data_IF_918504660284
#
_entry.id   IF_918504660284
#
_cell.length_a   1.000
_cell.length_b   1.000
_cell.length_c   1.000
_cell.angle_alpha   90.00
_cell.angle_beta   90.00
_cell.angle_gamma   90.00
#
_symmetry.space_group_name_H-M   'P 1'
#
loop_
_entity.id
_entity.type
_entity.pdbx_description
1 polymer ?
#
# COMPACT_ATOMS: atom_id res chain seq x y z
N UNK A 1 -10.97 1.78 -16.37
CA UNK A 1 -11.75 1.48 -15.03
C UNK A 1 -12.47 0.74 -14.64
N UNK A 2 -13.09 -0.04 -15.78
CA UNK A 2 -14.06 -0.91 -15.87
C UNK A 2 -13.37 -2.51 -16.02
N UNK A 3 -11.95 -2.47 -15.63
CA UNK A 3 -11.57 -3.75 -15.58
C UNK A 3 -10.71 -3.67 -14.11
N UNK A 4 -11.35 -2.43 -13.25
CA UNK A 4 -10.77 -2.60 -11.63
C UNK A 4 -12.41 -3.08 -11.08
N UNK A 5 -13.12 -2.35 -11.70
CA UNK A 5 -14.57 -2.79 -10.88
C UNK A 5 -14.61 -4.27 -10.87
N UNK A 6 -13.84 -5.01 -11.89
CA UNK A 6 -14.42 -6.56 -11.69
C UNK A 6 -14.08 -7.35 -10.14
N UNK A 7 -14.91 -7.03 -8.97
CA UNK A 7 -14.54 -7.63 -7.52
C UNK A 7 -14.18 -9.20 -7.71
N UNK A 8 -14.74 -9.55 -8.68
CA UNK A 8 -14.13 -11.41 -8.92
C UNK A 8 -13.12 -11.93 -9.20
N UNK A 9 -12.02 -10.68 -10.16
CA UNK A 9 -10.81 -11.12 -10.36
C UNK A 9 -9.58 -11.01 -9.50
N UNK A 10 -9.83 -9.78 -8.42
CA UNK A 10 -8.74 -9.84 -7.08
C UNK A 10 -9.46 -10.86 -6.04
N UNK A 11 -10.67 -11.52 -6.35
CA UNK A 11 -10.86 -12.52 -5.21
C UNK A 11 -10.47 -14.03 -5.47
N UNK A 12 -10.37 -14.11 -7.10
CA UNK A 12 -10.47 -15.04 -7.44
C UNK A 12 -8.61 -15.57 -7.19
N UNK A 13 -7.64 -14.63 -7.53
CA UNK A 13 -6.23 -14.70 -7.30
C UNK A 13 -6.05 -14.30 -5.85
N UNK A 14 -6.32 -15.62 -5.02
CA UNK A 14 -5.89 -14.99 -3.56
C UNK A 14 -4.43 -15.07 -3.68
N UNK A 15 -4.14 -14.33 -3.07
CA UNK A 15 -2.08 -13.87 -2.89
C UNK A 15 -1.48 -13.17 -4.59
N UNK A 16 -2.49 -12.70 -5.19
CA UNK A 16 -2.43 -11.85 -5.70
C UNK A 16 -1.90 -10.33 -5.60
N UNK A 17 -1.21 -9.52 -6.46
CA UNK A 17 -0.64 -8.31 -6.48
C UNK A 17 -0.92 -7.65 -7.78
N UNK A 18 -1.97 -6.06 -6.81
CA UNK A 18 -2.23 -5.60 -8.32
C UNK A 18 -1.77 -4.40 -8.18
N UNK A 19 -1.23 -3.68 -9.23
CA UNK A 19 -0.11 -2.05 -8.89
C UNK A 19 -1.50 -1.48 -9.94
N UNK A 20 -1.42 0.03 -9.08
CA UNK A 20 -2.37 1.19 -9.56
C UNK A 20 -1.48 2.08 -9.87
N UNK A 21 -1.39 2.37 -11.44
CA UNK A 21 -0.71 3.45 -11.92
C UNK A 21 -1.51 4.45 -12.34
N UNK A 22 -0.84 5.99 -11.51
CA UNK A 22 -1.98 7.04 -11.61
C UNK A 22 -1.18 8.23 -10.84
N UNK A 23 -1.59 9.64 -11.71
CA UNK A 23 -1.04 10.99 -10.63
C UNK A 23 -1.83 11.43 -9.56
N UNK A 24 -1.19 12.48 -8.64
CA UNK A 24 -1.87 12.58 -7.84
C UNK A 24 -3.66 13.04 -8.60
N UNK A 25 -3.96 12.92 -7.56
CA UNK A 25 -5.91 13.52 -7.28
C UNK A 25 -6.76 12.65 -8.24
N UNK A 26 -6.20 11.82 -8.87
CA UNK A 26 -6.90 10.69 -9.90
C UNK A 26 -8.27 9.93 -9.15
N UNK A 27 -8.24 10.31 -7.98
CA UNK A 27 -9.34 9.34 -7.04
C UNK A 27 -8.71 8.36 -6.45
N UNK A 28 -7.86 7.75 -6.55
CA UNK A 28 -7.40 6.71 -5.86
C UNK A 28 -7.82 6.11 -4.23
N UNK A 29 -7.50 7.09 -3.43
CA UNK A 29 -8.28 7.22 -1.82
C UNK A 29 -9.54 6.64 -2.08
N UNK A 30 -10.47 7.07 -3.15
CA UNK A 30 -11.94 6.70 -2.96
C UNK A 30 -11.99 5.00 -3.48
N UNK A 31 -11.20 4.66 -4.70
CA UNK A 31 -11.26 3.69 -4.71
C UNK A 31 -10.49 2.25 -3.91
N UNK A 32 -9.75 2.78 -3.20
CA UNK A 32 -9.00 1.70 -1.85
C UNK A 32 -9.86 2.04 -0.99
N UNK A 33 -10.84 2.85 -0.37
CA UNK A 33 -12.06 2.81 0.61
C UNK A 33 -12.92 2.32 0.23
N UNK A 34 -13.19 2.07 -0.84
CA UNK A 34 -14.60 1.00 -1.42
C UNK A 34 -14.25 -0.17 -1.75
N UNK A 35 -12.35 -0.51 -1.90
CA UNK A 35 -12.39 -2.11 -1.64
C UNK A 35 -12.70 -2.41 -0.68
N UNK A 36 -11.95 -1.28 0.35
CA UNK A 36 -11.78 -1.72 1.74
C UNK A 36 -13.20 -2.15 2.46
N UNK A 37 -14.15 -0.87 2.07
CA UNK A 37 -15.66 -1.30 2.55
C UNK A 37 -16.10 -2.59 1.96
N UNK A 38 -15.82 -3.14 0.59
CA UNK A 38 -16.68 -4.12 0.40
C UNK A 38 -16.35 -5.49 1.48
N UNK A 39 -14.71 -5.40 1.07
CA UNK A 39 -14.06 -6.58 1.68
C UNK A 39 -14.71 -6.97 3.45
N UNK A 40 -14.37 -5.83 3.96
CA UNK A 40 -14.98 -5.47 5.28
C UNK A 40 -16.04 -6.16 5.55
N UNK A 41 -17.58 -5.60 4.89
CA UNK A 41 -18.70 -6.30 4.37
C UNK A 41 -18.85 -7.74 3.94
N UNK A 42 -18.18 -7.97 2.87
CA UNK A 42 -19.15 -9.12 2.29
C UNK A 42 -18.03 -10.07 2.54
N UNK A 43 -16.61 -9.98 2.53
CA UNK A 43 -15.90 -11.40 2.91
C UNK A 43 -15.47 -11.67 4.19
N UNK A 44 -15.85 -10.54 5.15
CA UNK A 44 -15.56 -10.33 6.41
C UNK A 44 -13.53 -11.01 7.00
N UNK A 45 -13.04 -10.16 5.63
CA UNK A 45 -11.57 -10.39 5.77
C UNK A 45 -10.98 -9.31 6.21
N UNK A 46 -9.69 -9.06 6.65
CA UNK A 46 -9.25 -8.14 7.42
C UNK A 46 -7.88 -6.94 6.23
N UNK A 47 -8.47 -6.05 6.08
CA UNK A 47 -7.77 -4.93 5.65
C UNK A 47 -6.33 -4.39 6.76
N UNK A 48 -5.65 -4.14 5.85
CA UNK A 48 -4.11 -3.41 6.35
C UNK A 48 -4.12 -2.54 5.13
N UNK A 49 -3.76 -1.28 5.39
CA UNK A 49 -3.24 -0.13 4.91
C UNK A 49 -2.28 0.62 5.40
N UNK A 50 -0.98 0.55 4.38
CA UNK A 50 0.51 0.88 4.26
C UNK A 50 0.31 2.64 3.81
N UNK A 51 0.28 3.52 4.73
CA UNK A 51 0.91 4.35 4.32
C UNK A 51 2.28 5.10 4.01
N UNK A 52 3.04 5.07 3.01
CA UNK A 52 4.28 4.92 3.26
C UNK A 52 4.99 6.66 2.50
N UNK A 53 5.02 7.45 3.27
CA UNK A 53 5.55 8.58 2.88
C UNK A 53 4.16 9.57 2.38
N UNK A 54 3.29 9.63 2.72
CA UNK A 54 2.04 10.31 2.79
C UNK A 54 2.07 11.61 3.17
N UNK A 55 1.42 12.47 2.90
CA UNK A 55 1.22 13.76 3.33
C UNK A 55 0.10 13.12 4.40
N UNK A 56 0.21 14.00 6.09
CA UNK A 56 -0.22 13.95 7.23
C UNK A 56 -1.45 14.16 7.31
N UNK A 57 -1.59 15.33 6.82
CA UNK A 57 -3.44 15.39 5.87
C UNK A 57 -3.92 14.20 4.99
N UNK A 58 -3.58 13.90 4.68
CA UNK A 58 -4.16 12.73 3.43
C UNK A 58 -4.06 11.69 4.10
N UNK A 59 -3.92 11.28 5.40
CA UNK A 59 -3.65 10.06 6.06
C UNK A 59 -4.86 10.32 7.25
N UNK A 60 -4.84 11.55 7.90
CA UNK A 60 -5.75 11.75 8.84
C UNK A 60 -7.19 12.03 7.74
N UNK A 61 -7.18 12.16 6.96
CA UNK A 61 -8.77 12.57 6.21
C UNK A 61 -9.47 11.22 5.64
N UNK A 62 -8.35 10.30 5.38
CA UNK A 62 -8.82 8.71 4.96
C UNK A 62 -9.30 8.02 6.29
N UNK A 63 -8.23 8.69 7.52
CA UNK A 63 -8.95 7.74 8.32
C UNK A 63 -10.45 8.26 9.16
N UNK A 64 -11.09 9.97 8.88
CA UNK A 64 -12.00 9.86 8.98
C UNK A 64 -13.30 9.56 8.08
N UNK A 65 -12.81 9.62 6.85
CA UNK A 65 -13.68 9.07 6.00
C UNK A 65 -14.27 7.99 6.01
N UNK A 66 -13.22 6.63 6.61
CA UNK A 66 -13.39 5.17 6.89
C UNK A 66 -14.05 4.84 8.57
N UNK A 67 -13.81 6.37 9.09
CA UNK A 67 -15.16 6.22 10.37
C UNK A 67 -16.45 6.61 10.09
N UNK A 68 -16.54 7.51 9.01
CA UNK A 68 -18.17 8.30 8.64
C UNK A 68 -18.37 6.71 7.94
N UNK A 69 -17.82 6.15 7.22
CA UNK A 69 -18.22 5.06 5.91
C UNK A 69 -18.52 3.94 7.12
N UNK A 70 -18.32 3.85 8.64
CA UNK A 70 -18.19 3.07 9.49
C UNK A 70 -17.80 1.54 9.59
N UNK A 71 -16.58 1.55 8.88
CA UNK A 71 -15.55 0.65 8.43
C UNK A 71 -14.79 0.45 9.92
N UNK A 72 -14.50 2.00 10.23
CA UNK A 72 -14.11 2.23 11.71
C UNK A 72 -15.12 2.39 12.86
N UNK A 73 -15.14 1.29 13.55
CA UNK A 73 -15.97 1.80 14.70
C UNK A 73 -15.16 2.67 16.13
N UNK A 74 -15.37 3.87 16.28
CA UNK A 74 -14.80 4.48 17.16
C UNK A 74 -15.33 4.14 18.40
N UNK A 75 -16.35 3.51 18.81
CA UNK A 75 -16.84 3.02 20.16
C UNK A 75 -15.94 1.71 20.42
N UNK A 76 -15.87 0.50 19.46
CA UNK A 76 -15.54 -0.64 20.12
C UNK A 76 -14.56 -0.74 18.72
N UNK A 77 -12.96 -0.41 19.04
CA UNK A 77 -11.94 -0.69 18.25
C UNK A 77 -11.63 -1.85 17.29
N UNK A 78 -12.74 -3.27 18.31
CA UNK A 78 -12.38 -4.62 18.31
C UNK A 78 -13.12 -4.96 17.26
N UNK A 79 -14.46 -4.20 16.82
CA UNK A 79 -15.16 -4.23 15.40
C UNK A 79 -14.66 -3.99 14.51
N UNK A 80 -13.88 -3.22 14.62
CA UNK A 80 -12.91 -2.62 13.06
C UNK A 80 -12.27 -4.05 12.48
N UNK A 81 -12.52 -4.11 10.99
CA UNK A 81 -11.66 -5.40 10.20
C UNK A 81 -10.72 -4.55 9.64
N UNK A 82 -9.70 -3.64 9.47
CA UNK A 82 -8.98 -2.37 9.04
C UNK A 82 -8.32 -1.90 10.02
N UNK A 83 -6.91 -2.29 9.79
CA UNK A 83 -5.60 -1.35 10.36
C UNK A 83 -5.18 -0.32 9.58
N UNK A 84 -5.00 0.32 10.05
CA UNK A 84 -3.90 1.97 9.74
C UNK A 84 -2.44 2.13 10.24
N UNK A 85 -1.10 1.57 9.21
CA UNK A 85 -0.02 2.15 9.46
C UNK A 85 0.83 2.84 8.91
N UNK A 86 0.93 4.08 9.33
CA UNK A 86 1.60 5.39 8.35
C UNK A 86 2.90 5.36 9.20
N UNK A 87 4.01 5.46 7.76
CA UNK A 87 4.98 6.49 8.27
C UNK A 87 5.25 7.04 7.02
N UNK A 88 4.85 8.71 7.47
CA UNK A 88 4.57 10.10 6.75
C UNK A 88 5.26 10.74 6.29
N UNK A 89 5.65 11.91 5.99
CA UNK A 89 6.65 12.24 4.79
C UNK A 89 7.46 13.26 5.71
N UNK A 90 6.90 13.89 7.36
CA UNK A 90 8.10 14.18 8.35
C UNK A 90 8.68 13.00 8.73
N UNK A 91 8.19 11.69 8.83
CA UNK A 91 8.82 10.51 9.40
C UNK A 91 10.46 10.44 8.65
N UNK A 92 11.09 10.28 9.73
CA UNK A 92 12.62 9.87 8.94
C UNK A 92 12.66 9.04 8.00
N UNK A 93 13.92 8.81 7.01
CA UNK A 93 13.87 7.73 6.15
C UNK A 93 13.81 5.88 6.76
N UNK A 94 14.20 6.27 7.49
CA UNK A 94 14.85 4.55 7.95
C UNK A 94 13.02 4.33 8.54
N UNK A 95 12.66 5.23 9.25
CA UNK A 95 10.90 4.47 9.97
C UNK A 95 9.91 4.59 8.25
N UNK A 96 10.01 5.46 7.06
CA UNK A 96 9.42 5.39 6.20
C UNK A 96 9.43 4.07 5.00
N UNK A 97 10.72 3.88 5.17
CA UNK A 97 10.97 2.13 4.81
C UNK A 97 10.30 1.10 5.34
N UNK A 98 10.63 1.27 6.88
CA UNK A 98 9.86 0.11 7.50
C UNK A 98 8.46 -0.30 7.78
N UNK A 99 7.63 0.52 7.73
CA UNK A 99 6.48 1.16 7.61
C UNK A 99 5.63 -0.28 6.85
N UNK A 100 6.19 0.12 5.43
CA UNK A 100 5.18 -1.32 4.60
C UNK A 100 5.69 -2.60 5.28
N UNK A 101 7.03 -2.77 5.58
CA UNK A 101 7.45 -3.78 5.82
C UNK A 101 6.98 -4.47 7.72
N UNK A 102 6.43 -3.25 8.45
CA UNK A 102 5.26 -3.63 9.54
C UNK A 102 4.23 -3.94 9.21
N UNK A 103 3.32 -3.24 8.26
CA UNK A 103 2.28 -3.73 8.03
C UNK A 103 2.14 -4.74 7.51
N UNK A 104 2.63 -5.63 6.65
CA UNK A 104 3.37 -6.98 5.67
C UNK A 104 3.28 -7.45 7.23
N UNK A 105 4.50 -7.43 8.03
CA UNK A 105 4.23 -8.38 8.93
C UNK A 105 3.24 -8.44 10.22
N UNK A 106 2.37 -7.68 9.87
CA UNK A 106 0.63 -7.56 10.78
C UNK A 106 0.04 -8.10 9.85
N UNK A 107 0.15 -8.09 8.42
CA UNK A 107 -0.79 -9.39 7.49
C UNK A 107 -0.60 -10.47 7.68
N UNK A 108 1.05 -10.58 7.40
CA UNK A 108 1.52 -12.45 7.81
C UNK A 108 0.83 -12.91 9.32
N UNK A 109 0.94 -12.21 10.26
CA UNK A 109 0.49 -12.78 11.51
C UNK A 109 -1.56 -12.70 11.18
N UNK A 110 -1.94 -11.88 10.84
CA UNK A 110 -3.51 -12.49 10.72
C UNK A 110 -3.76 -13.75 9.51
N UNK A 111 -2.47 -13.24 8.41
CA UNK A 111 -2.71 -14.91 7.49
C UNK A 111 -2.07 -16.33 8.25
N UNK A 112 -1.21 -16.23 9.17
CA UNK A 112 -0.68 -17.73 9.24
C UNK A 112 -0.90 -17.85 10.90
N UNK A 113 -1.42 -17.03 11.61
CA UNK A 113 -2.34 -17.04 12.90
C UNK A 113 -3.41 -17.34 13.32
N UNK A 114 -4.21 -16.38 12.57
CA UNK A 114 -5.58 -16.22 12.63
C UNK A 114 -6.33 -16.84 11.20
N UNK A 115 -5.72 -17.56 10.51
CA UNK A 115 -5.82 -18.21 9.01
C UNK A 115 -7.30 -17.52 8.46
N UNK A 116 -6.63 -15.94 8.41
CA UNK A 116 -7.50 -14.93 7.77
C UNK A 116 -7.02 -14.92 6.06
N UNK A 117 -7.78 -14.25 5.29
CA UNK A 117 -7.46 -13.01 4.10
C UNK A 117 -7.02 -12.32 4.46
N UNK A 118 -6.12 -11.54 4.06
CA UNK A 118 -5.72 -10.22 4.15
C UNK A 118 -5.76 -9.40 2.93
N UNK A 119 -6.51 -8.49 2.76
CA UNK A 119 -6.00 -7.61 1.88
C UNK A 119 -4.88 -6.13 2.55
N UNK A 120 -3.88 -5.98 1.60
CA UNK A 120 -2.65 -5.32 2.13
C UNK A 120 -3.09 -4.26 0.95
N UNK A 121 -3.19 -3.03 1.38
CA UNK A 121 -2.99 -1.35 0.52
C UNK A 121 -1.37 -1.01 1.00
N UNK A 122 -0.68 -0.74 0.03
CA UNK A 122 0.55 -0.34 -0.18
C UNK A 122 0.16 1.45 -1.03
N UNK A 123 0.27 2.70 0.13
CA UNK A 123 0.28 3.88 -1.32
C UNK A 123 1.69 4.65 -0.20
N UNK A 124 2.62 5.32 -0.92
CA UNK A 124 3.13 4.32 -2.22
C UNK A 124 4.46 3.82 -2.28
N UNK A 125 4.40 2.74 -3.52
CA UNK A 125 5.57 1.66 -3.41
C UNK A 125 6.73 2.69 -3.87
N UNK A 126 6.40 3.70 -4.44
CA UNK A 126 7.70 4.90 -5.22
C UNK A 126 8.08 5.15 -3.77
N UNK A 127 7.43 5.68 -3.43
CA UNK A 127 8.20 6.25 -1.43
C UNK A 127 8.65 5.30 -0.75
N UNK A 128 8.23 4.22 -0.92
CA UNK A 128 9.12 2.93 -0.16
C UNK A 128 10.67 2.84 -1.03
N UNK A 129 10.52 2.50 -2.54
CA UNK A 129 11.85 2.85 -3.16
C UNK A 129 12.80 4.14 -2.30
N UNK A 130 12.20 5.38 -2.52
CA UNK A 130 13.02 6.90 -2.30
C UNK A 130 13.83 6.56 -0.53
N UNK A 131 12.74 6.31 0.38
CA UNK A 131 13.24 6.34 1.30
C UNK A 131 13.95 5.19 1.30
N UNK A 132 14.28 3.88 0.76
CA UNK A 132 15.51 3.87 0.61
C UNK A 132 16.80 4.14 0.00
N UNK A 133 16.67 4.92 -1.02
CA UNK A 133 17.57 5.55 -1.62
C UNK A 133 18.16 6.98 -0.47
N UNK A 134 17.09 7.32 0.31
CA UNK A 134 17.57 8.69 1.52
C UNK A 134 18.70 7.43 2.41
N UNK A 135 17.82 6.49 2.88
CA UNK A 135 18.88 5.56 3.58
C UNK A 135 20.47 5.18 3.13
N UNK A 136 20.28 4.78 2.31
CA UNK A 136 21.56 4.76 1.24
C UNK A 136 22.38 5.62 1.07
N UNK A 137 22.16 7.02 0.58
CA UNK A 137 22.85 7.78 0.84
C UNK A 137 23.40 8.32 2.05
N UNK A 138 22.42 8.32 3.15
CA UNK A 138 22.90 8.76 4.70
C UNK A 138 24.17 7.26 4.78
N UNK A 139 24.56 6.20 4.32
CA UNK A 139 25.23 5.52 4.56
C UNK A 139 26.53 5.25 3.90
N UNK A 140 26.59 6.68 2.76
CA UNK A 140 27.25 6.62 2.29
C UNK A 140 27.89 6.00 0.88
N UNK A 141 26.46 4.78 0.69
CA UNK A 141 26.76 3.72 -0.68
C UNK A 141 26.53 5.12 -1.51
N UNK A 142 27.62 4.35 -2.84
CA UNK A 142 27.11 4.73 -4.25
C UNK A 142 26.11 4.81 -4.98
N UNK A 143 25.59 5.02 -4.96
CA UNK A 143 24.37 5.35 -5.99
C UNK A 143 24.80 4.60 -7.04
N UNK A 144 23.92 3.35 -7.86
CA UNK A 144 23.57 3.19 -9.06
C UNK A 144 23.99 3.55 -10.90
N UNK A 145 23.96 3.27 -11.51
CA UNK A 145 24.54 4.07 -12.69
C UNK A 145 23.20 5.23 -13.15
N UNK A 146 21.59 4.42 -12.36
CA UNK A 146 20.54 5.45 -12.65
C UNK A 146 19.84 6.39 -11.35
N UNK A 147 21.22 6.44 -10.72
CA UNK A 147 20.72 7.23 -9.49
C UNK A 147 19.84 6.38 -7.77
N UNK A 148 19.79 5.15 -7.90
CA UNK A 148 18.70 4.43 -6.98
C UNK A 148 20.00 3.80 -6.12
N UNK A 149 19.23 3.40 -5.01
CA UNK A 149 20.64 2.59 -4.50
C UNK A 149 20.99 1.37 -4.29
N UNK A 150 22.02 0.66 -4.75
CA UNK A 150 22.09 -0.63 -4.63
C UNK A 150 21.38 -1.69 -4.74
N UNK A 151 21.34 -1.62 -3.48
CA UNK A 151 20.18 -2.65 -2.49
C UNK A 151 18.92 -2.44 -3.20
N UNK A 152 18.01 -2.04 -4.27
CA UNK A 152 16.94 -1.27 -4.38
C UNK A 152 16.09 -3.10 -4.60
N UNK A 153 16.95 -3.71 -5.68
CA UNK A 153 16.26 -4.94 -5.91
C UNK A 153 15.74 -6.13 -5.05
N UNK A 154 16.98 -6.04 -3.91
CA UNK A 154 16.69 -7.26 -2.58
C UNK A 154 15.57 -6.31 -2.05
N UNK A 155 15.71 -5.51 -1.56
CA UNK A 155 14.47 -4.48 -0.57
C UNK A 155 13.16 -4.45 -1.39
N UNK A 156 12.96 -4.55 -2.43
CA UNK A 156 11.48 -4.65 -2.92
C UNK A 156 11.68 -6.17 -3.15
N UNK A 157 12.14 -6.91 -3.76
CA UNK A 157 12.19 -8.31 -3.37
C UNK A 157 11.58 -8.59 -1.60
N UNK A 158 11.68 -8.39 -0.35
CA UNK A 158 11.79 -8.99 0.60
C UNK A 158 10.32 -8.11 0.92
N UNK A 159 9.38 -7.05 -0.12
CA UNK A 159 8.04 -6.63 0.22
C UNK A 159 7.44 -7.90 -0.19
N UNK A 160 8.13 -7.83 -1.81
CA UNK A 160 6.93 -8.63 -2.55
C UNK A 160 6.95 -10.04 -2.43
N UNK A 161 7.85 -10.91 -2.43
CA UNK A 161 8.02 -11.97 -2.17
C UNK A 161 6.91 -12.70 -0.95
N UNK A 162 7.02 -11.49 0.26
CA UNK A 162 6.66 -12.14 0.79
C UNK A 162 4.66 -12.01 1.11
N UNK A 163 4.60 -11.37 0.51
CA UNK A 163 3.02 -11.22 -0.26
C UNK A 163 2.99 -12.64 -1.14
N UNK A 164 2.37 -13.35 -0.93
CA UNK A 164 1.89 -14.80 -0.91
C UNK A 164 0.37 -15.29 -0.56
N UNK A 165 0.04 -16.65 -0.84
CA UNK A 165 -1.08 -17.50 -0.48
C UNK A 165 -0.03 -18.55 0.71
N UNK A 166 -0.07 -18.88 1.63
CA UNK A 166 -0.16 -20.21 1.80
C UNK A 166 -1.66 -21.18 2.23
N UNK A 167 -1.09 -22.34 2.51
CA UNK A 167 -2.35 -23.49 3.05
C UNK A 167 -3.24 -22.56 4.54
N UNK A 168 -2.60 -21.60 5.26
CA UNK A 168 -3.46 -20.93 6.38
C UNK A 168 -4.51 -20.38 5.53
N UNK A 169 -4.15 -19.11 4.57
CA UNK A 169 -4.82 -17.77 4.26
C UNK A 169 -3.85 -17.09 3.25
N UNK A 170 -4.45 -15.95 2.90
CA UNK A 170 -3.52 -15.50 1.63
C UNK A 170 -3.56 -13.60 2.00
N UNK A 171 -2.46 -13.38 1.47
CA UNK A 171 -2.44 -11.97 1.56
C UNK A 171 -2.37 -11.43 -0.26
N UNK A 172 -3.47 -10.67 -0.52
CA UNK A 172 -3.35 -10.04 -1.50
C UNK A 172 -2.84 -8.66 -1.79
N UNK A 173 -2.52 -8.00 -2.73
CA UNK A 173 -1.90 -6.83 -2.27
C UNK A 173 -2.87 -5.83 -3.45
N UNK A 174 -2.80 -4.71 -3.19
CA UNK A 174 -3.23 -3.94 -3.94
C UNK A 174 -2.36 -2.11 -3.69
N UNK A 175 -1.41 -1.79 -4.48
CA UNK A 175 -0.01 -1.24 -4.64
C UNK A 175 -0.46 0.12 -5.31
N UNK A 176 -0.32 1.28 -4.72
CA UNK A 176 -0.30 2.41 -5.60
C UNK A 176 1.46 2.91 -6.23
N UNK A 177 1.25 3.14 -7.68
CA UNK A 177 2.52 3.52 -7.94
C UNK A 177 2.32 4.81 -8.60
N UNK A 178 3.03 5.93 -8.08
CA UNK A 178 2.88 7.25 -8.39
C UNK A 178 4.31 7.65 -8.60
N UNK A 179 4.64 8.15 -9.83
CA UNK A 179 6.30 8.80 -10.17
C UNK A 179 5.37 10.26 -10.83
N UNK A 180 5.94 10.77 -10.08
CA UNK A 180 5.79 12.49 -10.85
C UNK A 180 6.54 12.89 -12.21
N UNK A 181 7.13 11.91 -12.76
CA UNK A 181 8.02 12.46 -13.69
C UNK A 181 6.96 11.76 -14.91
N UNK A 182 5.86 10.82 -14.92
CA UNK A 182 5.55 10.29 -15.73
C UNK A 182 4.24 10.88 -16.11
N UNK A 183 3.96 11.36 -15.55
CA UNK A 183 3.04 12.71 -15.18
C UNK A 183 3.04 13.94 -16.31
N UNK A 184 4.33 14.43 -16.41
CA UNK A 184 4.55 15.72 -17.01
C UNK A 184 4.99 15.17 -18.37
N UNK A 185 5.40 14.41 -18.77
CA UNK A 185 6.14 13.65 -20.30
C UNK A 185 4.51 13.29 -20.75
N UNK A 186 3.39 12.59 -20.35
CA UNK A 186 2.54 12.50 -21.14
C UNK A 186 1.27 13.61 -21.47
N UNK A 187 1.48 14.76 -20.46
CA UNK A 187 0.23 15.54 -20.82
C UNK A 187 1.35 16.50 -21.75
N UNK A 188 2.73 16.38 -22.06
CA UNK A 188 3.00 17.11 -22.88
C UNK A 188 3.42 16.41 -24.49
N UNK A 189 3.33 15.27 -24.62
CA UNK A 189 3.03 14.46 -25.73
C UNK A 189 1.32 14.68 -26.28
N UNK A 190 1.14 14.55 -25.46
CA UNK A 190 -0.65 14.97 -26.18
C UNK A 190 -1.14 16.14 -26.63
N UNK A 191 -0.07 17.64 -26.23
CA UNK A 191 -0.17 18.63 -26.28
C UNK A 191 0.41 18.94 -28.09
N UNK A 192 1.42 18.08 -29.03
CA UNK A 192 2.15 17.96 -29.80
C UNK A 192 1.40 17.09 -30.90
#
# INVERSE_FOLDING_TARGET
IGCLVGSEMCIRDRGGKVGAFGGAGVGKTVVIMELINNIAKEHGGYSLFAGVGERTREGNDLYWEMSEAGVIDQDDLSKSKVALVYGQMNEPPGARLRVALSALAMAEYFRDEKNQDVLLFVDNVFRFSQAGSEVSALLGRTPSAVGYQPTLASEMAQLQERITSTNKGSITSFQAVYCLLYTSDAADEMRR
#
